data_IF_867690200396
#
_entry.id   IF_867690200396
#
_cell.length_a   1.000
_cell.length_b   1.000
_cell.length_c   1.000
_cell.angle_alpha   90.00
_cell.angle_beta   90.00
_cell.angle_gamma   90.00
#
_symmetry.space_group_name_H-M   'P 1'
#
loop_
_entity.id
_entity.type
_entity.pdbx_description
1 polymer ?
#
# COMPACT_ATOMS: atom_id res chain seq x y z
N UNK A 1 8.55 -4.08 5.88
CA UNK A 1 9.42 -4.14 7.54
C UNK A 1 8.55 -4.00 8.33
N UNK A 2 8.67 -4.10 9.69
CA UNK A 2 7.91 -4.30 10.62
C UNK A 2 6.64 -3.30 11.22
N UNK A 3 7.23 -2.16 10.62
CA UNK A 3 6.19 -0.96 10.95
C UNK A 3 4.90 -1.00 9.45
N UNK A 4 5.47 -1.74 8.33
CA UNK A 4 4.00 -1.96 7.68
C UNK A 4 2.77 -3.31 8.42
N UNK A 5 3.78 -4.12 8.77
CA UNK A 5 2.79 -5.37 9.20
C UNK A 5 1.90 -4.64 10.10
N UNK A 6 2.27 -3.76 11.30
CA UNK A 6 1.64 -2.72 12.31
C UNK A 6 0.72 -1.94 11.45
N UNK A 7 1.16 -1.66 10.48
CA UNK A 7 0.37 0.00 10.04
C UNK A 7 -0.96 -0.95 8.88
N UNK A 8 -0.76 -2.05 8.19
CA UNK A 8 -1.55 -2.97 8.57
C UNK A 8 -2.89 -3.48 9.14
N UNK A 9 -2.34 -3.88 10.13
CA UNK A 9 -3.26 -4.12 11.31
C UNK A 9 -4.17 -2.96 11.92
N UNK A 10 -3.51 -1.83 11.68
CA UNK A 10 -3.87 -0.56 12.30
C UNK A 10 -5.35 -0.09 11.82
N UNK A 11 -4.64 -0.62 10.38
CA UNK A 11 -6.42 -0.26 9.60
C UNK A 11 -7.26 -1.30 8.89
N UNK A 12 -7.00 -2.77 9.70
CA UNK A 12 -7.78 -3.98 10.14
C UNK A 12 -7.24 -4.98 8.70
N UNK A 13 -6.53 -4.77 8.08
CA UNK A 13 -5.69 -6.06 7.20
C UNK A 13 -4.73 -7.01 8.21
N UNK A 14 -5.35 -8.13 8.74
CA UNK A 14 -5.35 -9.04 9.69
C UNK A 14 -4.14 -10.60 8.67
N UNK A 15 -4.62 -10.30 7.97
CA UNK A 15 -4.09 -11.33 6.78
C UNK A 15 -3.86 -11.35 5.71
N UNK A 16 -2.38 -11.85 5.15
CA UNK A 16 -1.68 -11.21 3.26
C UNK A 16 -3.13 -11.65 2.87
N UNK A 17 -3.71 -12.70 2.75
CA UNK A 17 -5.00 -12.91 1.63
C UNK A 17 -6.28 -11.90 1.67
N UNK A 18 -6.02 -11.14 2.56
CA UNK A 18 -6.97 -9.61 2.13
C UNK A 18 -6.81 -8.94 1.35
N UNK A 19 -5.31 -8.66 1.41
CA UNK A 19 -4.55 -7.58 0.72
C UNK A 19 -5.09 -7.83 -0.87
N UNK A 20 -5.12 -9.20 -1.58
CA UNK A 20 -5.26 -9.32 -2.88
C UNK A 20 -6.50 -8.87 -3.16
N UNK A 21 -7.67 -8.35 -2.91
CA UNK A 21 -8.57 -8.09 -2.54
C UNK A 21 -8.91 -6.66 -2.31
N UNK A 22 -7.94 -5.60 -1.79
CA UNK A 22 -7.51 -4.59 -0.96
C UNK A 22 -7.43 -3.93 -2.50
N UNK A 23 -8.16 -2.69 -2.36
CA UNK A 23 -7.16 -1.53 -3.63
C UNK A 23 -6.27 -0.48 -2.87
N UNK A 24 -5.23 -0.20 -3.47
CA UNK A 24 -3.75 0.04 -2.65
C UNK A 24 -4.00 1.83 -2.42
N UNK A 25 -4.75 2.13 -2.96
CA UNK A 25 -4.90 3.66 -2.44
C UNK A 25 -5.76 4.06 -1.29
N UNK A 26 -7.34 2.87 -1.49
CA UNK A 26 -7.88 3.10 -0.23
C UNK A 26 -7.27 2.40 1.17
N UNK A 27 -6.41 1.26 1.04
CA UNK A 27 -5.08 0.90 1.92
C UNK A 27 -4.43 2.55 2.67
N UNK A 28 -3.52 2.97 1.50
CA UNK A 28 -3.19 4.29 2.39
C UNK A 28 -3.90 5.35 2.82
N UNK A 29 -5.23 5.75 1.98
CA UNK A 29 -6.43 6.89 3.00
C UNK A 29 -6.55 6.01 3.97
N UNK A 30 -6.60 5.07 4.16
CA UNK A 30 -7.38 3.95 5.46
C UNK A 30 -6.27 5.09 6.31
N UNK A 31 -4.64 4.44 5.99
CA UNK A 31 -3.95 4.94 7.02
C UNK A 31 -3.43 6.24 7.56
N UNK A 32 -3.72 6.83 6.20
CA UNK A 32 -3.64 8.20 6.87
C UNK A 32 -4.86 8.97 7.54
N UNK A 33 -5.69 8.55 7.53
CA UNK A 33 -7.09 8.62 8.42
C UNK A 33 -6.97 8.36 10.08
N UNK A 34 -6.50 6.86 9.54
CA UNK A 34 -5.92 6.62 11.25
C UNK A 34 -4.94 7.08 11.64
N UNK A 35 -3.97 7.37 11.19
CA UNK A 35 -2.40 7.90 11.97
C UNK A 35 -2.94 9.53 12.19
N UNK A 36 -4.06 10.49 11.48
CA UNK A 36 -4.02 11.70 11.32
C UNK A 36 -3.39 12.57 10.55
N UNK A 37 -2.23 11.47 9.62
CA UNK A 37 -1.69 12.52 9.01
C UNK A 37 -1.36 12.19 7.88
N UNK A 38 -0.92 12.96 6.49
CA UNK A 38 -0.43 12.26 5.46
C UNK A 38 0.55 11.50 5.24
N UNK A 39 0.66 10.31 5.07
CA UNK A 39 1.79 9.40 5.20
C UNK A 39 2.40 9.47 3.73
N UNK A 40 3.90 9.33 3.69
CA UNK A 40 4.60 9.77 2.77
C UNK A 40 4.43 8.82 1.24
N UNK A 41 4.72 9.16 0.27
CA UNK A 41 3.97 8.91 -0.73
C UNK A 41 4.26 7.11 -1.17
N UNK A 42 5.68 7.21 -0.83
CA UNK A 42 6.76 5.32 -0.76
C UNK A 42 5.63 4.55 -0.43
N UNK A 43 4.75 5.26 0.50
CA UNK A 43 3.57 4.20 1.32
C UNK A 43 2.82 3.62 0.34
N UNK A 44 1.84 4.56 -0.40
CA UNK A 44 1.09 3.86 -1.74
C UNK A 44 2.08 3.17 -2.21
N UNK A 45 2.89 3.31 -2.86
CA UNK A 45 4.46 2.11 -3.82
C UNK A 45 3.99 1.00 -3.42
N UNK A 46 4.55 1.26 -1.66
CA UNK A 46 4.44 -0.44 -1.00
C UNK A 46 3.35 -0.86 -1.33
N UNK A 47 1.82 -0.27 -0.95
CA UNK A 47 0.88 -1.01 -0.77
C UNK A 47 0.55 -1.28 -2.21
N UNK A 48 0.74 -0.76 -3.20
CA UNK A 48 0.41 -0.80 -4.86
C UNK A 48 1.53 -2.28 -4.95
N UNK A 49 2.58 -2.79 -4.38
CA UNK A 49 3.75 -3.86 -4.90
C UNK A 49 3.02 -5.02 -4.37
N UNK A 50 2.89 -4.67 -2.61
CA UNK A 50 2.21 -6.26 -1.94
C UNK A 50 0.84 -6.22 -2.28
N UNK A 51 -0.39 -5.62 -2.81
CA UNK A 51 -1.37 -6.04 -3.42
C UNK A 51 -1.22 -6.65 -5.12
N UNK A 52 -0.47 -6.39 -5.58
CA UNK A 52 -0.14 -7.26 -6.95
C UNK A 52 0.70 -8.34 -6.16
N UNK A 53 1.92 -8.09 -5.49
CA UNK A 53 2.10 -9.85 -5.59
C UNK A 53 1.01 -10.35 -4.67
N UNK A 54 0.45 -10.19 -3.95
CA UNK A 54 -1.09 -10.90 -3.52
C UNK A 54 -1.58 -11.55 -4.66
N UNK A 55 -1.87 -10.55 -5.73
CA UNK A 55 -2.48 -11.19 -6.86
C UNK A 55 -2.01 -12.01 -7.74
N UNK A 56 -0.36 -12.64 -7.47
CA UNK A 56 -0.03 -13.54 -8.22
C UNK A 56 1.31 -12.90 -8.87
N UNK A 57 1.84 -11.48 -9.24
CA UNK A 57 2.66 -10.84 -9.53
C UNK A 57 3.95 -10.70 -9.44
N UNK A 58 4.96 -11.37 -9.91
CA UNK A 58 6.27 -11.46 -9.61
C UNK A 58 7.07 -10.18 -8.39
N UNK A 59 7.54 -11.09 -7.22
CA UNK A 59 7.94 -10.02 -6.20
C UNK A 59 8.71 -9.16 -6.72
N UNK A 60 8.71 -7.47 -6.66
CA UNK A 60 9.08 -6.25 -6.81
C UNK A 60 9.57 -5.40 -5.79
N UNK A 61 10.46 -4.85 -5.54
CA UNK A 61 10.81 -3.70 -4.91
C UNK A 61 9.75 -2.63 -5.33
N UNK A 62 9.04 -1.85 -3.93
CA UNK A 62 8.00 -0.67 -3.96
C UNK A 62 8.26 0.59 -5.00
N UNK A 63 9.35 0.58 -5.17
CA UNK A 63 9.70 2.07 -6.02
C UNK A 63 9.48 1.55 -7.27
N UNK A 64 9.67 0.68 -7.55
CA UNK A 64 9.29 0.31 -9.37
C UNK A 64 7.91 0.48 -9.72
N UNK A 65 7.05 0.81 -8.74
CA UNK A 65 5.68 1.28 -8.88
C UNK A 65 5.39 2.73 -8.65
N UNK A 66 6.81 3.37 -8.48
CA UNK A 66 6.98 4.95 -8.43
C UNK A 66 6.33 5.20 -9.82
N UNK A 67 6.57 4.84 -10.72
CA UNK A 67 6.39 6.05 -12.23
C UNK A 67 4.74 5.40 -12.54
N UNK A 68 4.10 4.58 -12.02
CA UNK A 68 2.58 3.96 -11.78
C UNK A 68 1.54 4.98 -11.41
N UNK A 69 2.00 5.27 -9.86
CA UNK A 69 1.64 5.89 -8.82
C UNK A 69 2.00 7.04 -9.51
N UNK A 70 3.30 7.89 -9.92
CA UNK A 70 2.94 9.00 -10.56
C UNK A 70 1.91 9.65 -11.93
N UNK A 71 1.59 8.41 -12.71
CA UNK A 71 0.93 8.53 -13.64
C UNK A 71 -0.73 8.35 -12.88
N UNK A 72 -0.97 7.17 -12.48
CA UNK A 72 -2.16 7.15 -11.80
C UNK A 72 -2.74 8.52 -10.98
N UNK A 73 -2.00 8.76 -9.81
CA UNK A 73 -2.50 9.74 -8.70
C UNK A 73 -1.77 11.36 -8.56
N UNK A 74 -0.60 11.45 -9.57
CA UNK A 74 0.11 12.40 -9.52
C UNK A 74 1.35 12.24 -8.44
N UNK A 75 1.18 14.11 -7.34
CA UNK A 75 1.94 13.78 -6.47
C UNK A 75 1.29 14.14 -4.79
N UNK A 76 0.50 12.59 -5.05
CA UNK A 76 0.25 12.41 -4.01
C UNK A 76 1.12 11.84 -3.03
#
# INVERSE_FOLDING_TARGET
GASLAADLRSIGITSPRQLANCDAMALYRALCQRSGKRQDPCVLDTFMAITDFMRGAAPAPWWTYTPLRKQQFGSV
#
